data_IF_815862830319
#
_entry.id   IF_815862830319
#
_cell.length_a   1.000
_cell.length_b   1.000
_cell.length_c   1.000
_cell.angle_alpha   90.00
_cell.angle_beta   90.00
_cell.angle_gamma   90.00
#
_symmetry.space_group_name_H-M   'P 1'
#
loop_
_entity.id
_entity.type
_entity.pdbx_description
1 polymer ?
#
# COMPACT_ATOMS: atom_id res chain seq x y z
N UNK A 1 2.76 2.46 -26.99
CA UNK A 1 1.99 3.83 -26.60
C UNK A 1 1.41 3.88 -25.43
N UNK A 2 0.71 5.03 -24.71
CA UNK A 2 -0.29 5.21 -24.02
C UNK A 2 -1.83 5.06 -24.59
N UNK A 3 -2.95 4.70 -24.26
CA UNK A 3 -3.90 4.92 -24.14
C UNK A 3 -5.01 5.17 -23.20
N UNK A 4 -6.04 5.89 -23.20
CA UNK A 4 -6.68 6.49 -21.89
C UNK A 4 -6.13 6.66 -20.75
N UNK A 5 -4.92 7.50 -20.88
CA UNK A 5 -4.28 7.94 -19.78
C UNK A 5 -3.69 6.62 -18.62
N UNK A 6 -4.41 5.36 -19.28
CA UNK A 6 -4.49 4.41 -18.08
C UNK A 6 -4.00 3.07 -18.65
N UNK A 7 -3.96 2.98 -19.87
CA UNK A 7 -3.06 1.48 -20.30
C UNK A 7 -1.64 1.63 -21.65
N UNK A 8 -0.75 1.01 -21.06
CA UNK A 8 0.46 0.91 -22.02
C UNK A 8 0.25 -0.07 -23.00
N UNK A 9 0.67 0.13 -24.40
CA UNK A 9 0.32 -1.13 -25.80
C UNK A 9 2.25 -1.29 -25.73
N UNK A 10 2.45 -2.39 -25.93
CA UNK A 10 3.59 -2.34 -25.62
C UNK A 10 3.73 -3.83 -26.88
N UNK A 11 4.12 -3.35 -28.24
CA UNK A 11 3.95 -4.65 -29.11
C UNK A 11 6.18 -5.48 -29.22
N UNK A 12 5.55 -6.76 -28.30
CA UNK A 12 6.89 -7.61 -28.21
C UNK A 12 6.69 -8.57 -29.38
N UNK A 13 7.76 -8.66 -30.04
CA UNK A 13 7.76 -9.73 -31.75
C UNK A 13 6.19 -9.75 -32.37
N UNK A 14 5.47 -10.96 -32.09
CA UNK A 14 4.29 -11.26 -32.67
C UNK A 14 2.74 -10.69 -31.79
N UNK A 15 3.10 -10.39 -31.00
CA UNK A 15 2.61 -10.14 -29.80
C UNK A 15 2.04 -8.80 -29.04
N UNK A 16 1.09 -8.63 -28.66
CA UNK A 16 0.98 -7.36 -28.55
C UNK A 16 0.18 -7.26 -26.84
N UNK A 17 0.91 -6.88 -25.69
CA UNK A 17 0.79 -6.77 -24.51
C UNK A 17 -0.28 -5.37 -24.46
N UNK A 18 -1.20 -5.53 -23.21
CA UNK A 18 -1.88 -4.33 -22.71
C UNK A 18 -1.30 -4.58 -21.05
N UNK A 19 -0.99 -3.33 -20.80
CA UNK A 19 -0.55 -3.44 -19.22
C UNK A 19 -1.41 -2.03 -18.78
N UNK A 20 -2.24 -2.48 -17.62
CA UNK A 20 -3.30 -1.29 -16.55
C UNK A 20 -1.97 -0.96 -15.75
N UNK A 21 -1.66 0.74 -15.64
CA UNK A 21 -1.03 1.38 -15.19
C UNK A 21 -1.10 1.42 -13.77
N UNK A 22 -2.44 1.04 -13.52
CA UNK A 22 -2.73 1.35 -11.88
C UNK A 22 -2.48 0.12 -10.96
N UNK A 23 -2.65 -1.12 -12.47
CA UNK A 23 -2.77 -2.17 -11.60
C UNK A 23 -0.81 -2.48 -11.61
N UNK A 24 -0.25 -2.16 -12.49
CA UNK A 24 1.46 -2.59 -12.38
C UNK A 24 1.92 -1.58 -11.02
N UNK A 25 1.45 -0.27 -11.24
CA UNK A 25 1.85 -0.27 -9.87
C UNK A 25 1.79 -0.70 -8.74
N UNK A 26 0.62 -1.31 -8.52
CA UNK A 26 0.49 -1.53 -7.51
C UNK A 26 0.74 -2.71 -7.26
N UNK A 27 1.05 -4.17 -7.83
CA UNK A 27 1.47 -5.23 -8.13
C UNK A 27 3.23 -4.92 -7.72
N UNK A 28 3.61 -3.92 -8.13
CA UNK A 28 5.37 -3.44 -7.91
C UNK A 28 5.41 -2.55 -6.97
N UNK A 29 4.18 -2.12 -6.77
CA UNK A 29 4.47 -1.39 -4.76
C UNK A 29 4.28 -2.68 -3.69
N UNK A 30 3.26 -3.11 -4.03
CA UNK A 30 2.89 -4.59 -3.14
C UNK A 30 4.12 -5.58 -2.82
N UNK A 31 4.85 -5.72 -4.14
CA UNK A 31 6.09 -7.00 -4.22
C UNK A 31 7.27 -6.23 -3.02
N UNK A 32 7.43 -5.00 -3.47
CA UNK A 32 8.28 -4.36 -2.56
C UNK A 32 8.27 -4.09 -1.22
N UNK A 33 7.03 -3.48 -0.81
CA UNK A 33 6.50 -3.64 0.18
C UNK A 33 6.75 -4.71 1.40
N UNK A 34 6.21 -5.97 0.23
CA UNK A 34 6.18 -7.32 1.32
C UNK A 34 7.46 -8.23 1.08
N UNK A 35 8.67 -7.77 0.36
CA UNK A 35 9.58 -8.01 0.57
C UNK A 35 10.46 -7.29 1.91
N UNK A 36 10.50 -6.50 2.07
CA UNK A 36 10.60 -5.42 2.68
C UNK A 36 10.05 -5.56 4.29
N UNK A 37 8.68 -5.62 4.33
CA UNK A 37 8.33 -6.31 5.80
C UNK A 37 9.15 -7.44 6.08
N UNK A 38 8.77 -8.41 4.94
CA UNK A 38 9.34 -10.03 5.79
C UNK A 38 11.17 -9.68 6.15
N UNK A 39 11.42 -8.90 5.62
CA UNK A 39 12.93 -8.61 5.95
C UNK A 39 12.99 -7.57 7.04
N UNK A 40 11.96 -7.23 7.77
CA UNK A 40 11.89 -6.29 8.85
C UNK A 40 13.09 -5.06 8.10
N UNK A 41 13.07 -4.51 6.77
CA UNK A 41 13.68 -3.01 6.81
C UNK A 41 13.09 -2.17 6.22
N UNK A 42 11.56 -1.93 6.13
CA UNK A 42 10.73 -1.00 5.54
C UNK A 42 11.33 0.62 6.23
N UNK A 43 11.79 1.76 5.59
CA UNK A 43 12.01 2.26 5.52
C UNK A 43 10.27 3.35 6.03
N UNK A 44 10.69 4.40 7.12
CA UNK A 44 9.82 5.12 7.84
C UNK A 44 10.20 6.83 7.44
N UNK A 45 9.12 7.64 7.28
CA UNK A 45 9.19 9.02 7.13
C UNK A 45 8.80 9.24 8.47
N UNK A 46 9.87 10.00 9.08
CA UNK A 46 9.13 11.05 10.47
C UNK A 46 8.22 12.05 10.09
N UNK A 47 7.30 12.20 10.92
CA UNK A 47 6.31 13.75 10.29
C UNK A 47 6.55 14.70 11.47
N UNK A 48 6.75 15.85 11.13
CA UNK A 48 7.19 16.47 11.89
C UNK A 48 6.46 17.65 11.16
N UNK A 49 5.26 18.43 11.83
CA UNK A 49 4.46 17.60 13.68
C UNK A 49 3.88 16.63 13.17
N UNK A 50 3.36 15.89 14.50
CA UNK A 50 2.85 14.40 14.17
C UNK A 50 1.50 15.30 13.71
N UNK A 51 0.90 14.15 13.09
CA UNK A 51 -0.82 13.98 12.55
C UNK A 51 -1.72 13.66 13.49
N UNK A 52 -2.17 14.41 14.29
CA UNK A 52 -3.24 13.96 15.23
C UNK A 52 -4.92 13.21 14.53
N UNK A 53 -5.22 11.89 15.20
CA UNK A 53 -6.06 11.08 14.51
C UNK A 53 -6.83 10.94 15.45
N UNK A 54 -8.45 11.22 15.39
CA UNK A 54 -9.00 10.40 16.74
C UNK A 54 -9.82 9.10 15.99
N UNK A 55 -9.50 7.91 17.04
CA UNK A 55 -10.16 6.42 16.26
C UNK A 55 -11.58 6.62 17.22
N UNK A 56 -12.64 5.66 16.45
CA UNK A 56 -13.62 4.93 17.01
C UNK A 56 -12.72 3.87 18.14
N UNK A 57 -13.67 3.64 18.94
CA UNK A 57 -13.98 2.39 20.36
C UNK A 57 -12.77 0.98 18.87
N UNK A 58 -13.68 0.95 17.81
CA UNK A 58 -13.47 0.13 16.75
C UNK A 58 -12.46 -0.13 16.06
N UNK A 59 -11.87 0.83 15.53
CA UNK A 59 -10.82 0.91 15.29
C UNK A 59 -9.44 1.12 16.17
N UNK A 60 -9.46 1.53 17.10
CA UNK A 60 -8.94 1.46 18.23
C UNK A 60 -8.39 0.36 18.78
N UNK A 61 -9.36 -0.65 18.93
CA UNK A 61 -9.23 -2.13 19.36
C UNK A 61 -8.66 -2.71 17.77
N UNK A 62 -8.76 -2.92 16.58
CA UNK A 62 -8.16 -2.85 15.68
C UNK A 62 -6.58 -2.74 15.56
N UNK A 63 -6.23 -1.15 16.09
CA UNK A 63 -5.04 -0.61 15.96
C UNK A 63 -4.29 -1.65 17.07
N UNK A 64 -4.94 -2.03 18.22
CA UNK A 64 -3.82 -2.30 19.04
C UNK A 64 -3.91 -4.14 19.10
N UNK A 65 -5.23 -4.71 17.99
CA UNK A 65 -5.19 -6.05 18.15
C UNK A 65 -3.75 -6.36 16.82
N UNK A 66 -3.51 -5.48 16.39
CA UNK A 66 -2.58 -5.33 14.95
C UNK A 66 -0.84 -4.41 14.97
N UNK A 67 -1.30 -4.04 16.28
CA UNK A 67 0.15 -3.05 16.62
C UNK A 67 1.32 -3.53 16.37
N UNK A 68 1.69 -4.50 15.99
CA UNK A 68 3.10 -5.03 15.99
C UNK A 68 3.42 -5.29 14.21
N UNK A 69 2.33 -5.50 13.13
CA UNK A 69 2.12 -5.26 12.16
C UNK A 69 2.27 -3.96 11.13
N UNK A 70 1.60 -2.90 12.50
CA UNK A 70 1.48 -1.52 11.94
C UNK A 70 2.87 -1.22 12.32
N UNK A 71 3.85 -1.72 13.17
CA UNK A 71 4.87 -0.85 13.71
C UNK A 71 5.75 -1.66 12.60
N UNK A 72 5.87 -3.10 12.30
CA UNK A 72 6.81 -3.50 11.30
C UNK A 72 6.58 -3.09 9.54
N UNK A 73 5.00 -2.38 9.51
CA UNK A 73 5.14 -1.64 7.98
C UNK A 73 5.55 -0.16 7.65
N UNK A 74 5.90 -0.13 9.63
CA UNK A 74 6.44 1.49 9.56
C UNK A 74 5.75 2.84 10.08
N UNK A 75 5.15 2.28 10.86
CA UNK A 75 3.81 3.47 10.75
C UNK A 75 4.59 3.56 12.35
N UNK A 76 4.31 4.50 13.40
CA UNK A 76 4.52 4.93 14.71
C UNK A 76 3.97 5.60 15.36
N UNK A 77 2.83 5.25 15.87
CA UNK A 77 1.56 5.53 16.82
C UNK A 77 1.59 5.72 18.09
N UNK A 78 1.22 6.56 19.01
CA UNK A 78 1.21 7.28 20.22
C UNK A 78 0.06 7.55 20.95
N UNK A 79 -0.32 6.94 21.88
CA UNK A 79 -1.43 7.43 22.49
C UNK A 79 -1.45 8.91 22.70
N UNK A 80 -2.14 10.01 22.49
CA UNK A 80 -2.35 11.60 22.58
C UNK A 80 -3.52 11.72 24.15
N UNK A 81 -3.69 10.84 23.80
CA UNK A 81 -5.21 11.56 25.10
C UNK A 81 -6.45 11.20 24.46
N UNK A 82 -7.38 10.33 25.18
CA UNK A 82 -9.01 10.07 25.18
C UNK A 82 -8.90 8.98 23.87
N UNK A 83 -9.51 9.65 22.70
CA UNK A 83 -9.65 8.53 21.55
C UNK A 83 -8.59 9.08 20.65
N UNK A 84 -7.84 10.06 21.05
CA UNK A 84 -6.63 11.12 20.06
C UNK A 84 -5.55 9.71 20.01
N UNK A 85 -4.81 9.92 18.77
CA UNK A 85 -3.47 9.10 18.74
C UNK A 85 -2.42 10.24 17.70
N UNK A 86 -1.47 10.39 17.85
CA UNK A 86 -0.37 10.65 17.46
C UNK A 86 0.46 9.84 16.64
N UNK A 87 0.31 10.35 15.15
CA UNK A 87 0.93 9.64 13.95
C UNK A 87 2.23 9.80 14.08
N UNK A 88 3.55 9.49 14.14
CA UNK A 88 4.69 10.15 14.30
C UNK A 88 5.73 10.01 12.60
N UNK A 89 5.32 8.38 12.00
CA UNK A 89 6.07 7.95 11.31
C UNK A 89 4.76 7.23 10.55
N UNK A 90 5.71 7.21 8.83
CA UNK A 90 4.35 6.47 7.60
C UNK A 90 5.86 6.00 6.89
N UNK A 91 5.29 4.92 6.23
CA UNK A 91 6.24 4.33 5.22
C UNK A 91 6.55 5.07 4.32
N UNK A 92 7.70 5.23 3.94
CA UNK A 92 8.11 5.98 2.50
C UNK A 92 7.56 5.37 1.33
N UNK A 93 7.46 4.46 0.70
CA UNK A 93 6.89 3.92 -0.07
C UNK A 93 5.47 4.03 -0.35
N UNK A 94 4.53 4.62 0.82
CA UNK A 94 3.23 4.90 -0.10
C UNK A 94 2.82 6.11 -0.16
N UNK A 95 3.34 6.64 -1.51
CA UNK A 95 3.14 8.10 -2.32
C UNK A 95 1.82 8.07 -2.65
N UNK A 96 0.85 9.18 -2.74
CA UNK A 96 -0.31 9.35 -3.53
C UNK A 96 -1.44 9.56 -2.61
N UNK A 97 -1.69 9.44 -1.54
CA UNK A 97 -2.49 9.89 -0.48
C UNK A 97 -1.84 10.40 0.25
N UNK A 98 -2.88 11.76 1.24
CA UNK A 98 -2.30 12.14 2.80
C UNK A 98 -2.42 10.83 3.97
N UNK A 99 -1.18 10.96 4.44
CA UNK A 99 -0.64 10.28 5.76
C UNK A 99 -1.76 9.49 6.48
N UNK A 100 -2.71 10.99 7.02
CA UNK A 100 -3.79 10.55 7.46
C UNK A 100 -4.72 9.56 7.23
N UNK A 101 -4.76 9.78 5.84
CA UNK A 101 -6.29 9.01 4.91
C UNK A 101 -5.58 7.81 4.70
N UNK A 102 -4.78 7.68 4.21
CA UNK A 102 -3.41 6.14 4.28
C UNK A 102 -3.81 5.37 5.80
N UNK A 103 -3.45 5.93 6.72
CA UNK A 103 -3.96 5.30 7.72
C UNK A 103 -4.80 5.06 8.47
N UNK A 104 -5.90 5.76 7.91
CA UNK A 104 -7.42 5.52 8.53
C UNK A 104 -8.23 4.71 7.84
N UNK A 105 -8.04 4.60 5.91
CA UNK A 105 -8.42 3.84 5.31
C UNK A 105 -8.43 2.26 5.68
N UNK A 106 -6.75 2.04 5.84
CA UNK A 106 -6.22 0.92 6.82
C UNK A 106 -7.18 0.53 7.63
N UNK A 107 -7.10 1.18 8.76
CA UNK A 107 -8.21 0.95 9.80
C UNK A 107 -9.34 0.48 9.64
N UNK A 108 -10.17 1.49 8.45
CA UNK A 108 -11.33 1.20 8.43
C UNK A 108 -11.84 0.23 7.96
N UNK A 109 -11.02 -0.09 6.50
CA UNK A 109 -11.08 -1.69 5.98
C UNK A 109 -10.82 -2.71 6.90
N UNK A 110 -9.31 -2.98 7.64
CA UNK A 110 -9.66 -4.00 8.60
C UNK A 110 -10.68 -3.96 9.99
N UNK A 111 -11.36 -2.81 9.99
CA UNK A 111 -12.72 -2.96 11.30
C UNK A 111 -14.03 -3.53 10.53
N UNK A 112 -14.17 -3.29 9.22
CA UNK A 112 -15.10 -3.96 8.77
C UNK A 112 -14.89 -5.72 8.41
N UNK A 113 -14.13 -6.36 8.51
CA UNK A 113 -13.77 -7.26 8.28
C UNK A 113 -13.52 -8.61 9.58
N UNK A 114 -13.21 -7.91 11.21
CA UNK A 114 -13.48 -8.52 11.95
C UNK A 114 -14.29 -9.69 12.49
N UNK A 115 -15.38 -10.26 11.55
CA UNK A 115 -15.50 -11.30 11.88
C UNK A 115 -15.03 -12.66 10.92
N UNK A 116 -13.86 -12.57 10.22
CA UNK A 116 -13.23 -13.41 9.64
C UNK A 116 -11.56 -13.36 10.26
N UNK A 117 -11.60 -14.52 11.59
CA UNK A 117 -9.96 -14.68 12.51
C UNK A 117 -8.87 -15.62 11.35
N UNK A 118 -8.58 -14.57 10.18
CA UNK A 118 -7.71 -15.07 9.40
C UNK A 118 -6.41 -15.15 10.21
N UNK A 119 -5.86 -16.33 9.50
CA UNK A 119 -3.98 -16.55 10.25
C UNK A 119 -3.13 -15.23 9.77
N UNK A 120 -2.42 -15.39 11.28
CA UNK A 120 -1.85 -13.69 11.21
C UNK A 120 -0.93 -13.27 9.84
N UNK A 121 -0.69 -14.24 8.98
CA UNK A 121 -0.17 -13.95 7.67
C UNK A 121 -0.89 -13.39 6.80
N UNK A 122 -2.32 -13.85 6.75
CA UNK A 122 -3.14 -13.26 5.78
C UNK A 122 -3.56 -11.84 6.29
N UNK A 123 -3.32 -11.70 7.51
CA UNK A 123 -3.84 -9.89 7.83
C UNK A 123 -2.78 -9.00 7.69
N UNK A 124 -1.31 -9.78 7.85
CA UNK A 124 -0.62 -8.91 7.41
C UNK A 124 -0.37 -8.59 5.76
N UNK A 125 -0.29 -9.66 4.67
CA UNK A 125 -0.78 -9.53 3.45
C UNK A 125 -1.68 -8.73 3.23
N UNK A 126 -2.91 -8.63 3.82
CA UNK A 126 -3.55 -7.67 3.78
C UNK A 126 -3.24 -6.51 3.91
N UNK A 127 -3.18 -5.88 4.94
CA UNK A 127 -2.30 -4.57 5.56
C UNK A 127 -1.72 -4.02 4.31
N UNK A 128 -0.58 -4.85 3.99
CA UNK A 128 0.16 -4.23 2.86
C UNK A 128 -0.70 -4.31 1.04
N UNK A 129 -1.46 -4.88 1.22
CA UNK A 129 -2.10 -4.83 0.09
C UNK A 129 -3.34 -3.63 0.21
N UNK A 130 -3.83 -3.69 1.84
CA UNK A 130 -4.48 -1.86 1.66
C UNK A 130 -3.86 -1.00 1.50
N UNK A 131 -2.25 -0.79 1.99
CA UNK A 131 -1.74 0.15 2.11
C UNK A 131 -1.14 0.70 0.84
N UNK A 132 -0.78 -0.54 -0.30
CA UNK A 132 -0.41 -0.10 -1.59
C UNK A 132 -1.51 -0.17 -2.56
N UNK A 133 -2.89 -0.07 -2.31
CA UNK A 133 -4.01 0.58 -3.34
C UNK A 133 -4.61 2.36 -2.57
N UNK A 134 -4.19 1.98 -1.08
CA UNK A 134 -4.74 3.47 -0.94
C UNK A 134 -3.65 4.95 -1.70
N UNK A 135 -2.13 4.18 -1.62
CA UNK A 135 -1.13 4.98 -1.95
C UNK A 135 -1.37 5.16 -3.19
N UNK A 136 -1.66 4.41 -4.26
CA UNK A 136 -2.44 4.37 -5.58
C UNK A 136 -2.92 5.20 -6.35
N UNK A 137 -4.27 5.74 -5.57
CA UNK A 137 -5.47 6.39 -5.70
C UNK A 137 -4.86 7.59 -6.90
N UNK A 138 -4.09 8.08 -6.40
CA UNK A 138 -3.50 9.27 -6.86
C UNK A 138 -3.33 9.25 -8.49
N UNK A 139 -4.13 10.22 -9.50
CA UNK A 139 -4.16 10.16 -11.18
C UNK A 139 -3.00 10.25 -11.63
N UNK A 140 -1.68 9.83 -11.31
CA UNK A 140 -0.75 10.26 -12.12
C UNK A 140 -0.17 10.16 -12.96
N UNK A 141 -0.09 10.92 -14.30
CA UNK A 141 0.27 10.25 -15.42
C UNK A 141 1.64 10.07 -15.68
N UNK A 142 2.43 9.16 -15.91
CA UNK A 142 3.46 8.28 -16.16
C UNK A 142 4.22 8.91 -17.49
N UNK A 143 5.28 9.75 -17.51
CA UNK A 143 6.59 9.99 -18.75
C UNK A 143 6.57 8.42 -19.35
N UNK A 144 7.09 8.70 -20.68
CA UNK A 144 7.32 7.34 -21.15
C UNK A 144 8.89 6.47 -20.35
N UNK A 145 9.74 7.83 -19.73
CA UNK A 145 10.95 6.84 -18.96
C UNK A 145 10.19 6.27 -17.62
N UNK A 146 9.12 6.79 -16.67
CA UNK A 146 8.97 6.22 -15.75
C UNK A 146 7.82 5.13 -16.27
N UNK A 147 7.52 4.78 -17.28
CA UNK A 147 6.61 4.08 -17.96
C UNK A 147 7.55 2.45 -18.23
N UNK A 148 8.52 2.71 -18.80
CA UNK A 148 9.51 2.15 -19.01
C UNK A 148 10.35 1.68 -17.56
N UNK A 149 10.66 2.21 -16.83
CA UNK A 149 11.15 1.83 -15.71
C UNK A 149 10.28 1.06 -14.89
N UNK A 150 8.55 1.39 -14.78
CA UNK A 150 7.68 0.71 -14.13
C UNK A 150 7.53 -1.04 -14.78
N UNK A 151 7.56 -1.22 -16.13
CA UNK A 151 7.46 -2.60 -16.71
C UNK A 151 8.74 -3.16 -16.42
N UNK A 152 9.60 -2.27 -16.61
CA UNK A 152 10.88 -3.39 -16.22
C UNK A 152 11.39 -4.02 -14.79
N UNK A 153 10.45 -3.07 -14.17
CA UNK A 153 10.98 -3.67 -12.43
C UNK A 153 9.13 -4.74 -12.41
N UNK A 154 8.04 -4.65 -13.16
CA UNK A 154 7.24 -5.29 -13.23
C UNK A 154 7.91 -6.76 -13.59
N UNK A 155 8.48 -7.00 -14.85
CA UNK A 155 8.85 -7.98 -15.53
C UNK A 155 9.83 -8.83 -14.55
N UNK A 156 10.27 -8.30 -13.99
CA UNK A 156 11.21 -8.95 -12.69
C UNK A 156 10.66 -9.39 -11.52
N UNK A 157 9.34 -9.28 -11.45
CA UNK A 157 8.59 -10.20 -10.14
C UNK A 157 8.46 -11.59 -10.45
N UNK A 158 8.55 -12.75 -9.55
CA UNK A 158 7.89 -13.65 -9.99
C UNK A 158 6.58 -13.99 -10.81
N UNK A 159 5.87 -13.39 -11.00
CA UNK A 159 4.53 -13.42 -11.45
C UNK A 159 3.99 -12.38 -11.77
N UNK A 160 4.75 -11.41 -12.99
CA UNK A 160 4.17 -9.97 -13.35
C UNK A 160 3.04 -10.20 -13.68
N UNK A 161 2.21 -10.69 -14.43
CA UNK A 161 1.10 -10.73 -15.19
C UNK A 161 -0.04 -10.95 -14.06
N UNK A 162 0.02 -11.52 -12.71
CA UNK A 162 -0.79 -11.38 -12.05
C UNK A 162 -1.02 -10.80 -10.94
N UNK A 163 -2.39 -9.80 -10.84
CA UNK A 163 -2.92 -9.06 -10.20
C UNK A 163 -2.96 -9.54 -8.72
N UNK A 164 -2.27 -8.82 -7.59
CA UNK A 164 -2.56 -8.90 -6.40
C UNK A 164 -3.72 -9.61 -6.01
N UNK A 165 -4.61 -8.56 -6.26
CA UNK A 165 -5.71 -8.71 -5.95
C UNK A 165 -6.96 -9.62 -6.95
N UNK A 166 -6.53 -10.91 -7.78
CA UNK A 166 -7.11 -10.97 -8.95
C UNK A 166 -7.69 -12.73 -7.81
N UNK A 167 -8.73 -12.32 -7.81
CA UNK A 167 -9.33 -13.56 -7.76
C UNK A 167 -9.90 -14.73 -8.95
#
# INVERSE_FOLDING_TARGET
GQVFDTYWLIQFDDKLFIIDQHAAHEKVKYERLMKQFHEKSVVSQRLMPPIIVSLTGQEESVLHTYEDAFTQLGFEIEAFGGNEYALRSVPVDLYGCSERELFLAVLDELSQETGNRGSFQVIEEKIVSMSCKAAVKGNNRLSLQEAEQLIDELLTLDKPYNCPHAR
#
